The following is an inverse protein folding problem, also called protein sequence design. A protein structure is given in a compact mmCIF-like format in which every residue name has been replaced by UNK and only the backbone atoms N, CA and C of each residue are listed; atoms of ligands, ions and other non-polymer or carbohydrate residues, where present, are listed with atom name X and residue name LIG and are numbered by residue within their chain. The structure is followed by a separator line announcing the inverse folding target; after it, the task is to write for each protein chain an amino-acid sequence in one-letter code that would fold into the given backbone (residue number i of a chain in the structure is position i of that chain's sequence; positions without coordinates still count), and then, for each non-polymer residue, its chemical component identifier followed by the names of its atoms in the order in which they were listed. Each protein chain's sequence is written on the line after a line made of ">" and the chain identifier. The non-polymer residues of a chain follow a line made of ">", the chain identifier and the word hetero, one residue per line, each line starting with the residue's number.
data_IF_458571480384
#
_entry.id   IF_458571480384
#
_cell.length_a   1.000
_cell.length_b   1.000
_cell.length_c   1.000
_cell.angle_alpha   90.00
_cell.angle_beta   90.00
_cell.angle_gamma   90.00
#
_symmetry.space_group_name_H-M   'P 1'
#
loop_
_entity.id
_entity.type
_entity.pdbx_description
1 polymer ?
#
# COMPACT_ATOMS: atom_id res chain seq x y z
N UNK A 1 -9.31 17.08 -23.79
CA UNK A 1 -9.08 16.43 -22.62
C UNK A 1 -9.31 14.45 -22.86
N UNK A 2 -10.23 14.61 -23.78
CA UNK A 2 -10.53 13.66 -24.50
C UNK A 2 -9.88 12.58 -25.24
N UNK A 3 -8.49 13.64 -26.08
CA UNK A 3 -7.14 12.54 -27.07
C UNK A 3 -6.29 12.36 -26.10
N UNK A 4 -6.62 12.51 -24.47
CA UNK A 4 -5.44 12.27 -23.54
C UNK A 4 -5.29 10.68 -23.08
N UNK A 5 -7.33 10.81 -22.74
CA UNK A 5 -7.57 9.36 -22.25
C UNK A 5 -7.51 8.00 -23.20
N UNK A 6 -7.54 8.57 -24.48
CA UNK A 6 -7.48 7.79 -25.81
C UNK A 6 -5.97 7.29 -26.07
N UNK A 7 -5.46 8.65 -25.91
CA UNK A 7 -3.89 8.18 -25.51
C UNK A 7 -3.11 6.90 -24.49
N UNK A 8 -4.03 7.49 -23.14
CA UNK A 8 -3.84 6.47 -22.12
C UNK A 8 -4.19 5.03 -22.43
N UNK A 9 -5.35 5.27 -22.90
CA UNK A 9 -6.28 3.24 -22.81
C UNK A 9 -5.45 2.60 -24.39
N UNK A 10 -4.79 3.83 -25.20
CA UNK A 10 -3.94 3.13 -26.57
C UNK A 10 -2.53 2.70 -25.61
N UNK A 11 -1.84 2.97 -24.62
CA UNK A 11 -0.69 3.21 -24.11
C UNK A 11 -0.63 2.10 -23.42
N UNK A 12 -2.15 1.98 -22.19
CA UNK A 12 -2.56 0.97 -21.33
C UNK A 12 -2.45 -0.34 -21.57
N UNK A 13 -3.04 -0.23 -23.41
CA UNK A 13 -3.35 -1.06 -23.96
C UNK A 13 -1.82 -1.85 -24.65
N UNK A 14 -1.12 -0.84 -25.23
CA UNK A 14 0.02 -1.43 -25.42
C UNK A 14 1.08 -2.05 -24.10
N UNK A 15 0.98 -1.62 -23.15
CA UNK A 15 1.51 -1.79 -21.88
C UNK A 15 1.03 -3.45 -21.39
N UNK A 16 -0.31 -3.56 -21.33
CA UNK A 16 -0.78 -5.02 -20.98
C UNK A 16 -0.82 -5.69 -22.15
N UNK A 17 -0.42 -5.72 -23.30
CA UNK A 17 0.24 -6.48 -24.81
C UNK A 17 1.41 -6.96 -24.07
N UNK A 18 2.76 -6.24 -23.70
CA UNK A 18 3.72 -6.09 -23.60
C UNK A 18 3.54 -7.07 -22.11
N UNK A 19 3.25 -6.56 -21.07
CA UNK A 19 3.13 -7.59 -19.81
C UNK A 19 2.68 -8.70 -20.04
N UNK A 20 1.59 -8.70 -21.16
CA UNK A 20 1.41 -10.32 -21.32
C UNK A 20 2.29 -11.49 -22.22
N UNK A 21 3.01 -10.59 -22.88
CA UNK A 21 4.26 -11.21 -23.55
C UNK A 21 4.95 -11.34 -23.07
N UNK A 22 5.78 -10.74 -21.80
CA UNK A 22 7.16 -11.01 -21.36
C UNK A 22 6.55 -10.87 -19.55
N UNK A 23 5.39 -10.82 -19.52
CA UNK A 23 5.47 -10.82 -17.92
C UNK A 23 5.31 -12.70 -17.23
N UNK A 24 5.18 -13.12 -18.00
CA UNK A 24 5.11 -14.89 -17.70
C UNK A 24 6.79 -15.06 -17.58
N UNK A 25 7.66 -14.22 -18.76
CA UNK A 25 8.88 -14.83 -18.98
C UNK A 25 9.26 -14.10 -17.69
N UNK A 26 9.25 -12.43 -17.49
CA UNK A 26 9.68 -11.87 -16.85
C UNK A 26 8.99 -12.52 -14.93
N UNK A 27 8.14 -12.96 -14.72
CA UNK A 27 7.52 -14.28 -13.39
C UNK A 27 8.08 -14.73 -13.16
N UNK A 28 8.50 -15.94 -14.76
CA UNK A 28 9.27 -16.94 -14.49
C UNK A 28 10.96 -16.85 -13.53
N UNK A 29 11.51 -15.62 -14.53
CA UNK A 29 12.54 -15.75 -13.66
C UNK A 29 12.31 -15.05 -12.60
N UNK A 30 12.20 -14.44 -12.23
CA UNK A 30 11.99 -13.79 -10.83
C UNK A 30 11.27 -15.08 -9.63
N UNK A 31 10.76 -16.01 -9.86
CA UNK A 31 10.54 -17.07 -9.11
C UNK A 31 11.76 -17.97 -9.38
N UNK A 32 12.29 -18.00 -10.58
CA UNK A 32 13.65 -18.85 -10.29
C UNK A 32 14.74 -18.30 -9.46
N UNK A 33 15.18 -16.86 -9.59
CA UNK A 33 16.02 -16.37 -8.80
C UNK A 33 15.32 -16.37 -7.26
N UNK A 34 14.09 -16.26 -7.06
CA UNK A 34 13.22 -16.38 -5.54
C UNK A 34 13.15 -17.77 -4.88
N UNK A 35 14.07 -19.08 -5.96
CA UNK A 35 13.62 -20.23 -5.54
C UNK A 35 13.70 -20.74 -4.10
N UNK A 36 14.87 -20.05 -3.30
CA UNK A 36 15.51 -20.25 -2.17
C UNK A 36 14.25 -20.21 -1.10
N UNK A 37 13.32 -19.06 -1.14
CA UNK A 37 12.24 -18.81 -0.55
C UNK A 37 10.85 -19.21 -0.71
N UNK A 38 11.04 -19.71 -1.86
CA UNK A 38 9.75 -20.94 -2.24
C UNK A 38 10.10 -22.35 -1.50
N UNK A 39 8.26 -22.55 -1.30
CA UNK A 39 8.75 -23.54 0.09
C UNK A 39 7.99 -24.53 -0.73
N UNK A 40 8.70 -25.60 -1.00
CA UNK A 40 7.96 -26.79 -1.84
C UNK A 40 8.20 -27.90 -1.00
N UNK A 41 6.96 -29.00 -0.57
CA UNK A 41 5.67 -28.56 -1.59
C UNK A 41 4.92 -27.58 -1.57
N UNK A 42 4.11 -27.16 -2.58
CA UNK A 42 2.78 -26.40 -2.60
C UNK A 42 1.83 -26.88 -2.09
N UNK A 43 1.82 -27.41 -0.81
CA UNK A 43 0.06 -28.32 -0.36
C UNK A 43 -0.19 -27.55 0.62
N UNK A 44 -1.60 -27.28 0.41
CA UNK A 44 -2.79 -26.25 1.02
C UNK A 44 -2.52 -25.94 2.33
N UNK A 45 -1.71 -27.15 3.24
CA UNK A 45 -1.80 -27.32 4.42
C UNK A 45 -0.53 -26.11 4.81
N UNK A 46 0.54 -26.40 3.99
CA UNK A 46 1.55 -25.93 4.27
C UNK A 46 1.77 -24.46 4.05
N UNK A 47 0.62 -24.14 3.01
CA UNK A 47 0.23 -22.48 2.41
C UNK A 47 -0.85 -21.94 4.17
N UNK A 48 -1.67 -22.73 4.49
CA UNK A 48 -2.04 -22.80 5.46
C UNK A 48 -1.46 -22.43 7.30
N UNK A 49 -0.23 -23.27 7.25
CA UNK A 49 0.92 -23.14 8.35
C UNK A 49 1.56 -21.34 7.76
N UNK A 50 2.09 -21.18 6.54
CA UNK A 50 3.21 -20.35 6.81
C UNK A 50 1.82 -18.90 6.76
N UNK A 51 0.72 -19.04 6.21
CA UNK A 51 0.00 -17.83 6.42
C UNK A 51 -0.46 -17.66 8.01
N UNK A 52 -0.45 -18.81 8.59
CA UNK A 52 -0.35 -18.41 10.56
C UNK A 52 0.76 -17.85 10.83
N UNK A 53 1.80 -18.80 10.45
CA UNK A 53 3.03 -18.08 10.97
C UNK A 53 3.32 -16.56 10.42
N UNK A 54 3.27 -16.07 9.18
CA UNK A 54 2.93 -14.61 8.88
C UNK A 54 2.21 -14.08 9.91
N UNK A 55 1.03 -14.00 10.29
CA UNK A 55 -0.21 -13.47 10.81
C UNK A 55 0.55 -13.38 12.38
N UNK A 56 0.90 -14.24 13.32
CA UNK A 56 1.66 -14.68 14.20
C UNK A 56 3.32 -13.96 14.05
N UNK A 57 3.69 -13.99 13.57
CA UNK A 57 5.09 -12.48 12.87
C UNK A 57 4.18 -11.45 13.42
N UNK A 58 3.31 -11.19 12.37
CA UNK A 58 2.74 -9.66 12.11
C UNK A 58 2.13 -9.18 13.38
N UNK A 59 1.75 -10.32 13.75
CA UNK A 59 0.57 -9.34 15.76
C UNK A 59 2.11 -9.68 16.47
N UNK A 60 3.11 -10.20 16.68
CA UNK A 60 4.36 -9.96 17.48
C UNK A 60 4.43 -8.79 17.40
N UNK A 61 4.58 -8.05 15.87
CA UNK A 61 5.63 -7.26 15.65
C UNK A 61 4.99 -5.51 16.34
N UNK A 62 3.62 -6.18 16.34
CA UNK A 62 2.18 -4.62 16.48
C UNK A 62 3.13 -3.95 18.03
N UNK A 63 3.65 -4.90 19.30
CA UNK A 63 3.69 -4.13 20.24
C UNK A 63 5.41 -3.04 19.75
N UNK A 64 6.40 -3.81 19.45
CA UNK A 64 7.20 -2.49 19.04
C UNK A 64 6.88 -1.79 18.06
N UNK A 65 5.77 -1.69 17.55
CA UNK A 65 5.47 -0.94 16.03
C UNK A 65 4.81 0.51 16.91
N UNK A 66 3.74 0.09 17.97
CA UNK A 66 2.92 0.94 18.77
C UNK A 66 4.32 1.87 19.89
N UNK A 67 5.10 1.22 20.17
CA UNK A 67 5.84 2.08 21.05
C UNK A 67 6.53 2.95 20.12
N UNK A 68 6.85 2.89 19.29
CA UNK A 68 7.73 3.80 18.03
C UNK A 68 6.75 4.71 18.09
N UNK A 69 6.02 4.42 17.55
CA UNK A 69 4.59 4.93 17.17
C UNK A 69 3.95 6.08 18.03
N UNK A 70 3.56 5.45 19.63
CA UNK A 70 4.20 6.66 20.50
C UNK A 70 5.07 7.43 20.98
N UNK A 71 6.49 7.32 20.66
CA UNK A 71 7.74 8.25 20.75
C UNK A 71 7.48 8.81 19.33
N UNK A 72 7.11 8.76 17.93
CA UNK A 72 6.57 9.68 17.28
C UNK A 72 5.50 10.59 18.29
N UNK A 73 4.77 10.21 18.66
CA UNK A 73 3.18 10.96 18.82
C UNK A 73 4.23 12.20 20.03
N UNK A 74 4.79 11.84 20.81
CA UNK A 74 5.32 12.15 21.84
C UNK A 74 6.35 13.21 21.09
N UNK A 75 7.03 13.20 20.19
CA UNK A 75 7.80 13.99 19.57
C UNK A 75 6.95 15.38 19.29
N UNK A 76 5.86 14.75 18.05
CA UNK A 76 4.95 15.68 17.57
C UNK A 76 4.43 16.33 18.69
N UNK A 77 4.26 16.23 19.86
CA UNK A 77 3.46 16.64 21.05
C UNK A 77 3.65 18.00 21.70
N UNK A 78 5.43 17.40 21.91
CA UNK A 78 6.19 18.49 22.05
C UNK A 78 6.81 19.50 20.98
N UNK A 79 6.68 19.58 19.21
CA UNK A 79 6.54 20.31 18.37
C UNK A 79 5.50 21.45 18.65
N UNK A 80 4.59 20.57 18.71
CA UNK A 80 3.36 21.20 19.37
C UNK A 80 2.89 22.52 19.98
N UNK A 81 3.96 21.85 21.46
CA UNK A 81 4.11 22.86 22.73
C UNK A 81 4.80 23.96 22.41
N UNK A 82 5.96 23.81 21.67
CA UNK A 82 6.54 24.71 20.69
C UNK A 82 6.57 25.32 19.54
N UNK A 83 5.40 25.76 19.49
CA UNK A 83 4.59 26.73 18.16
C UNK A 83 5.42 27.22 17.83
N UNK A 84 6.26 28.37 18.22
CA UNK A 84 6.63 29.58 17.62
C UNK A 84 8.48 29.15 17.65
N UNK A 85 8.41 27.70 17.07
CA UNK A 85 9.40 27.33 16.10
C UNK A 85 9.40 26.85 15.50
N UNK A 86 7.56 26.38 14.12
CA UNK A 86 7.66 25.82 13.59
C UNK A 86 7.74 26.10 12.35
N UNK A 87 8.84 25.19 11.75
CA UNK A 87 9.10 25.60 10.29
C UNK A 87 8.02 25.45 9.31
N UNK A 88 7.19 26.27 8.61
CA UNK A 88 6.42 25.94 7.64
C UNK A 88 6.39 25.12 6.83
N UNK A 89 7.77 24.57 6.15
CA UNK A 89 8.10 23.10 5.73
C UNK A 89 7.81 22.42 6.22
N UNK A 90 7.56 21.52 7.64
CA UNK A 90 7.19 20.98 8.64
C UNK A 90 5.43 20.90 8.15
N UNK A 91 4.91 21.61 8.59
CA UNK A 91 3.17 22.00 8.79
C UNK A 91 3.13 21.72 7.10
N UNK A 92 3.49 22.31 5.95
CA UNK A 92 3.76 21.34 4.69
C UNK A 92 3.57 19.96 4.38
N UNK A 93 4.65 19.42 5.04
CA UNK A 93 4.67 17.90 4.38
C UNK A 93 3.37 16.64 5.49
N UNK A 94 3.37 17.68 6.74
CA UNK A 94 2.31 17.14 7.61
C UNK A 94 0.91 17.09 6.79
N UNK A 95 0.56 18.56 6.14
CA UNK A 95 -0.56 18.73 5.24
C UNK A 95 -0.84 17.91 4.89
N UNK A 96 0.49 17.71 3.70
CA UNK A 96 0.28 16.84 2.61
C UNK A 96 0.32 15.24 3.00
N UNK A 97 0.68 15.13 4.05
CA UNK A 97 0.67 13.55 4.56
C UNK A 97 -0.87 13.32 4.52
N UNK A 98 -1.33 13.80 5.40
CA UNK A 98 -3.17 14.55 6.35
C UNK A 98 -3.74 13.64 4.59
N UNK A 99 -3.71 14.84 4.01
CA UNK A 99 -4.47 14.43 2.31
C UNK A 99 -4.44 13.53 1.48
N UNK A 100 -2.79 13.18 1.60
CA UNK A 100 -3.03 11.44 1.14
C UNK A 100 -3.51 10.34 2.10
N UNK A 101 -3.61 10.45 3.31
CA UNK A 101 -4.44 9.47 4.82
C UNK A 101 -5.72 9.93 3.73
N UNK A 102 -5.97 10.94 3.60
CA UNK A 102 -7.77 11.08 3.70
C UNK A 102 -8.16 10.51 1.84
N UNK A 103 -7.04 10.53 1.00
CA UNK A 103 -7.51 10.19 -0.11
C UNK A 103 -7.66 8.46 -0.29
N UNK A 104 -6.31 8.23 1.07
CA UNK A 104 -6.82 6.48 1.00
C UNK A 104 -7.74 6.20 1.72
N UNK A 105 -8.39 6.69 2.72
CA UNK A 105 -9.82 6.56 3.01
C UNK A 105 -10.68 6.42 2.16
N UNK A 106 -10.61 7.61 1.75
CA UNK A 106 -11.72 7.56 0.90
C UNK A 106 -11.85 6.23 -0.50
N UNK A 107 -10.56 6.17 -1.06
CA UNK A 107 -10.30 4.82 -1.90
C UNK A 107 -10.65 3.58 -1.13
N UNK A 108 -10.45 3.90 0.22
CA UNK A 108 -10.77 2.47 1.01
C UNK A 108 -12.55 1.91 1.01
N UNK A 109 -13.36 3.57 0.80
CA UNK A 109 -14.79 3.47 1.15
C UNK A 109 -14.95 3.36 -0.08
N UNK A 110 -14.99 3.59 -1.05
CA UNK A 110 -15.14 3.17 -2.64
C UNK A 110 -14.84 2.08 -2.76
N UNK A 111 -13.76 1.29 -2.36
CA UNK A 111 -13.68 -0.22 -2.48
C UNK A 111 -14.82 -0.64 -1.09
N UNK A 112 -14.89 -0.63 -0.28
CA UNK A 112 -15.78 -0.70 0.29
C UNK A 112 -17.18 -0.65 0.07
N UNK A 113 -17.93 -0.04 -0.94
CA UNK A 113 -18.92 0.36 -1.87
C UNK A 113 -18.70 -0.44 -3.22
N UNK A 114 -18.37 -1.19 -3.12
CA UNK A 114 -18.20 -1.92 -4.06
C UNK A 114 -18.14 -1.38 -5.63
N UNK A 115 -16.88 -0.74 -5.84
CA UNK A 115 -16.73 0.65 -7.01
C UNK A 115 -17.66 1.46 -7.40
N UNK A 116 -19.14 1.59 -6.40
CA UNK A 116 -19.78 3.23 -6.56
C UNK A 116 -19.05 4.11 -6.09
N UNK A 117 -19.08 5.00 -7.06
CA UNK A 117 -17.93 6.37 -7.35
C UNK A 117 -19.17 7.22 -6.67
N UNK A 118 -20.59 7.19 -7.13
CA UNK A 118 -21.41 8.06 -6.82
C UNK A 118 -22.33 7.62 -5.64
N UNK A 119 -22.41 8.26 -4.40
CA UNK A 119 -23.66 7.95 -3.39
C UNK A 119 -23.38 5.88 -2.57
N UNK A 120 -24.71 6.32 -1.91
CA UNK A 120 -24.98 4.60 -1.23
C UNK A 120 -25.91 4.11 -2.14
N UNK A 121 -26.07 3.12 -2.38
CA UNK A 121 -27.97 2.56 -3.19
C UNK A 121 -28.64 2.49 -1.78
N UNK A 122 -29.50 3.70 -2.00
CA UNK A 122 -30.79 3.37 -1.54
C UNK A 122 -31.83 2.40 -2.13
#
# INVERSE_FOLDING_TARGET
>A
MASKLQQLQSKACEASKFVAKHGTTYYRQLLEQNKQYIQEPPTVEKCNELAKQLFYTRLASIPGRNESFWKELDYVKNLWKNKQELKVENVGIAALFGLECFAWYWAGEIVGRGFTFTGYYV
#
